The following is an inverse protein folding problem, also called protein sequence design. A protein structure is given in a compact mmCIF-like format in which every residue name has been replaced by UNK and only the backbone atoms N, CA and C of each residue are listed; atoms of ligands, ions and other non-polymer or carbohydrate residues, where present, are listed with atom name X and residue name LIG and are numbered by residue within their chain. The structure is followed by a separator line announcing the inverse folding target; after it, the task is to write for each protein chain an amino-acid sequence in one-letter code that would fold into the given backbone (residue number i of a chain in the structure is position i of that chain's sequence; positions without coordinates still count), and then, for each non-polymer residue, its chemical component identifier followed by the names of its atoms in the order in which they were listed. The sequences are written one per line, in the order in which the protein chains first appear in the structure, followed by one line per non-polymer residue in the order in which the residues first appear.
data_IF_125933494103
#
_entry.id   IF_125933494103
#
_cell.length_a   1.000
_cell.length_b   1.000
_cell.length_c   1.000
_cell.angle_alpha   90.00
_cell.angle_beta   90.00
_cell.angle_gamma   90.00
#
_symmetry.space_group_name_H-M   'P 1'
#
loop_
_entity.id
_entity.type
_entity.pdbx_description
1 polymer ?
#
# COMPACT_ATOMS: atom_id res chain seq x y z
N UNK A 1 6.74 3.30 2.16
CA UNK A 1 7.83 2.60 2.29
C UNK A 1 8.43 1.80 2.71
N UNK A 2 9.39 0.52 2.36
CA UNK A 2 9.29 -0.53 2.55
C UNK A 2 11.11 -0.39 2.28
N UNK A 3 11.57 -2.46 3.45
CA UNK A 3 12.80 -1.98 3.47
C UNK A 3 13.09 -3.58 2.32
N UNK A 4 14.44 -3.39 1.82
CA UNK A 4 14.70 -4.99 1.15
C UNK A 4 16.28 -5.05 1.76
N UNK A 5 17.01 -5.88 2.31
CA UNK A 5 18.02 -5.72 3.59
C UNK A 5 18.31 -4.96 4.00
N UNK A 6 19.68 -4.08 4.00
CA UNK A 6 19.75 -2.80 4.73
C UNK A 6 19.13 -1.63 4.17
N UNK A 7 18.56 -1.40 3.25
CA UNK A 7 18.22 -0.52 1.79
C UNK A 7 16.85 -0.05 2.74
N UNK A 8 16.33 1.10 2.86
CA UNK A 8 14.93 1.44 2.80
C UNK A 8 14.37 2.19 1.93
N UNK A 9 13.36 2.28 1.05
CA UNK A 9 12.87 2.97 -0.29
C UNK A 9 11.60 3.35 -0.19
N UNK A 10 11.46 4.91 0.00
CA UNK A 10 10.57 5.92 0.32
C UNK A 10 10.44 6.53 -1.46
N UNK A 11 8.81 6.41 -1.23
CA UNK A 11 8.45 7.11 -2.19
C UNK A 11 8.08 8.39 -1.56
N UNK A 12 8.64 9.53 -2.67
CA UNK A 12 8.65 10.71 -2.54
C UNK A 12 8.53 11.84 -3.56
N UNK A 13 6.75 11.64 -4.21
CA UNK A 13 6.53 12.26 -5.19
C UNK A 13 6.41 12.50 -6.60
N UNK A 14 7.87 12.80 -6.98
CA UNK A 14 8.49 12.35 -8.13
C UNK A 14 9.72 10.93 -8.40
N UNK A 15 10.03 10.72 -7.32
CA UNK A 15 11.15 9.26 -7.06
C UNK A 15 10.62 8.57 -5.94
N UNK A 16 11.87 7.75 -5.80
CA UNK A 16 12.10 6.58 -4.42
C UNK A 16 13.45 7.08 -4.72
N UNK A 17 13.20 7.59 -3.00
CA UNK A 17 14.38 7.74 -2.32
C UNK A 17 15.01 6.41 -1.61
N UNK A 18 16.29 5.86 -1.69
CA UNK A 18 17.24 4.98 -1.42
C UNK A 18 17.75 5.28 -0.05
N UNK A 19 17.68 4.87 1.08
CA UNK A 19 18.60 5.22 2.01
C UNK A 19 19.22 3.59 2.33
N UNK A 20 20.97 3.65 2.82
CA UNK A 20 21.22 2.73 3.44
C UNK A 20 21.54 2.99 5.04
N UNK A 21 20.52 2.06 5.44
CA UNK A 21 20.15 1.75 6.86
C UNK A 21 21.69 1.77 7.98
N UNK A 22 22.56 1.24 6.72
CA UNK A 22 23.83 0.66 7.89
C UNK A 22 24.86 2.40 7.99
N UNK A 23 24.78 2.74 7.14
CA UNK A 23 25.42 4.27 6.56
C UNK A 23 24.76 5.41 7.53
N UNK A 24 23.38 5.28 7.60
CA UNK A 24 22.42 6.34 7.27
C UNK A 24 22.42 7.44 6.72
N UNK A 25 22.53 7.12 5.42
CA UNK A 25 22.50 8.05 4.31
C UNK A 25 21.74 7.97 3.27
N UNK A 26 21.42 9.02 2.49
CA UNK A 26 20.57 8.71 1.17
C UNK A 26 21.71 8.15 0.07
N UNK A 27 21.28 6.60 -0.19
CA UNK A 27 22.79 6.19 -1.23
C UNK A 27 22.13 6.63 -2.47
N UNK A 28 20.60 6.81 -3.28
CA UNK A 28 20.28 6.89 -4.75
C UNK A 28 18.66 7.21 -4.56
N UNK A 29 18.75 8.15 -5.51
CA UNK A 29 17.50 8.21 -6.22
C UNK A 29 17.11 8.14 -7.36
N UNK A 30 15.48 7.39 -7.37
CA UNK A 30 15.24 6.77 -8.25
C UNK A 30 14.43 7.31 -9.16
N UNK A 31 14.38 8.03 -10.09
CA UNK A 31 13.43 8.89 -10.73
C UNK A 31 12.17 7.69 -11.94
N UNK A 32 10.77 7.23 -11.53
CA UNK A 32 10.08 6.46 -12.56
C UNK A 32 10.04 7.92 -13.54
N UNK A 33 9.82 7.15 -15.06
CA UNK A 33 9.84 8.46 -15.78
C UNK A 33 8.58 8.63 -16.21
N UNK A 34 8.31 10.38 -16.21
CA UNK A 34 6.74 10.80 -15.79
C UNK A 34 5.77 10.88 -14.72
N UNK A 35 6.98 10.46 -13.31
CA UNK A 35 5.79 10.21 -12.76
C UNK A 35 5.72 11.36 -11.78
N UNK A 36 4.57 11.65 -11.36
CA UNK A 36 3.88 12.71 -10.72
C UNK A 36 3.17 12.88 -9.25
N UNK A 37 3.31 11.97 -8.81
CA UNK A 37 2.04 11.66 -7.44
C UNK A 37 2.50 9.92 -6.76
N UNK A 38 4.24 9.74 -6.83
CA UNK A 38 4.27 8.57 -6.00
C UNK A 38 3.38 8.31 -4.66
N UNK A 39 3.09 7.54 -4.22
CA UNK A 39 2.31 7.55 -3.26
C UNK A 39 2.68 6.05 -2.43
N UNK A 40 2.11 4.86 -2.85
CA UNK A 40 2.23 4.36 -1.84
C UNK A 40 3.39 2.92 -2.50
N UNK A 41 4.03 2.32 -1.50
CA UNK A 41 5.40 1.35 -1.78
C UNK A 41 5.17 0.15 -1.28
N UNK A 42 5.33 -1.07 -2.20
CA UNK A 42 5.48 -2.23 -1.40
C UNK A 42 6.68 -3.37 -2.12
N UNK A 43 7.46 -3.83 -1.26
CA UNK A 43 8.47 -4.73 -1.67
C UNK A 43 8.21 -6.17 -1.50
N UNK A 44 8.66 -7.20 -2.46
CA UNK A 44 8.71 -9.04 -2.28
C UNK A 44 9.84 -9.08 -1.60
N UNK A 45 9.78 -10.54 -1.50
CA UNK A 45 11.23 -11.34 -1.08
C UNK A 45 11.84 -11.49 -1.76
N UNK A 46 11.98 -11.14 -3.12
CA UNK A 46 12.99 -11.27 -4.16
C UNK A 46 13.58 -9.75 -4.14
N UNK A 47 12.92 -9.05 -3.44
CA UNK A 47 13.48 -7.39 -3.33
C UNK A 47 12.92 -6.62 -4.72
N UNK A 48 12.00 -7.15 -5.37
CA UNK A 48 11.00 -6.15 -6.57
C UNK A 48 10.49 -5.03 -5.65
N UNK A 49 11.02 -3.96 -5.82
CA UNK A 49 9.73 -2.86 -5.59
C UNK A 49 8.75 -2.05 -6.24
N UNK A 50 7.89 -2.36 -6.33
CA UNK A 50 6.55 -1.20 -6.76
C UNK A 50 5.93 -0.13 -5.89
N UNK A 51 5.81 0.93 -6.51
CA UNK A 51 5.24 1.87 -6.57
C UNK A 51 4.03 2.33 -7.35
N UNK A 52 3.21 2.94 -6.73
CA UNK A 52 2.08 3.54 -6.79
C UNK A 52 2.19 4.92 -7.47
N UNK A 53 1.75 5.40 -8.59
CA UNK A 53 1.43 6.51 -8.79
C UNK A 53 0.15 7.05 -9.12
N UNK A 54 -0.47 8.00 -7.93
CA UNK A 54 -1.87 7.94 -7.81
C UNK A 54 -2.14 8.81 -8.56
N UNK A 55 -1.51 9.54 -8.99
CA UNK A 55 -1.91 11.28 -10.19
C UNK A 55 -1.96 10.45 -11.51
N UNK A 56 -1.29 9.32 -12.04
CA UNK A 56 -0.67 9.54 -13.40
C UNK A 56 -2.11 7.62 -13.75
N UNK A 57 -2.27 7.07 -12.33
CA UNK A 57 -2.97 6.25 -12.75
C UNK A 57 -2.15 4.67 -12.91
N UNK A 58 -0.81 5.02 -12.33
CA UNK A 58 0.49 4.08 -12.80
C UNK A 58 0.98 3.27 -11.62
N UNK A 59 1.60 1.96 -12.07
CA UNK A 59 2.01 1.57 -10.99
C UNK A 59 3.67 1.48 -11.85
N UNK A 60 5.34 1.45 -11.05
CA UNK A 60 6.17 1.10 -11.18
C UNK A 60 6.57 0.31 -10.23
N UNK A 61 7.19 -0.40 -11.47
CA UNK A 61 8.46 -1.75 -10.55
C UNK A 61 9.60 -1.23 -10.68
N UNK A 62 10.50 -1.34 -9.90
CA UNK A 62 12.02 -1.05 -9.44
C UNK A 62 12.89 -2.06 -8.90
N UNK A 63 13.35 -2.20 -10.03
CA UNK A 63 14.56 -3.98 -9.95
C UNK A 63 15.69 -3.47 -10.22
N UNK A 64 16.64 -3.82 -9.33
CA UNK A 64 18.43 -3.79 -9.80
C UNK A 64 18.24 -2.29 -10.22
N UNK A 65 18.40 -1.36 -8.77
CA UNK A 65 17.44 0.54 -9.26
C UNK A 65 16.99 0.89 -10.50
N UNK A 66 16.29 0.24 -11.48
CA UNK A 66 15.56 0.62 -12.32
C UNK A 66 14.46 0.29 -12.19
N UNK A 67 13.92 1.52 -12.72
CA UNK A 67 12.28 1.75 -12.73
C UNK A 67 11.78 1.45 -14.21
N UNK A 68 10.69 0.56 -14.53
CA UNK A 68 10.25 0.30 -15.01
C UNK A 68 8.28 0.52 -15.21
N UNK A 69 7.82 0.57 -16.25
CA UNK A 69 6.44 1.10 -15.88
C UNK A 69 6.21 -0.70 -15.87
N UNK A 70 5.14 -1.21 -14.65
CA UNK A 70 4.48 -2.77 -14.39
C UNK A 70 3.11 -2.49 -15.12
N UNK A 71 2.01 -1.85 -14.07
CA UNK A 71 0.68 -1.35 -14.81
C UNK A 71 0.35 -0.09 -15.10
N UNK A 72 -0.18 0.14 -16.80
CA UNK A 72 -0.98 2.06 -16.82
C UNK A 72 -2.26 1.83 -16.70
N UNK A 73 -2.80 2.93 -16.75
CA UNK A 73 -4.45 2.83 -16.40
C UNK A 73 -5.31 2.26 -15.12
N UNK A 74 -4.43 2.38 -14.30
CA UNK A 74 -5.30 1.76 -12.90
C UNK A 74 -5.57 3.02 -11.84
N UNK A 75 -6.97 3.45 -12.49
CA UNK A 75 -8.00 4.57 -11.63
C UNK A 75 -7.96 4.56 -10.40
N UNK A 76 -7.28 5.37 -9.97
CA UNK A 76 -7.65 6.11 -8.59
C UNK A 76 -6.54 4.75 -7.34
N UNK A 77 -5.50 4.79 -8.21
CA UNK A 77 -4.33 3.60 -7.57
C UNK A 77 -3.51 4.25 -6.42
N UNK A 78 -3.88 3.56 -5.29
CA UNK A 78 -2.87 4.09 -4.30
C UNK A 78 -2.41 3.09 -3.13
N UNK A 79 -3.21 2.23 -2.06
CA UNK A 79 -2.62 1.27 -1.58
C UNK A 79 -1.84 0.13 -2.40
N UNK A 80 -0.65 -0.27 -1.99
CA UNK A 80 -0.39 -1.62 -2.44
C UNK A 80 0.43 -2.73 -1.65
N UNK A 81 0.03 -3.83 -1.56
CA UNK A 81 0.24 -5.26 -0.70
C UNK A 81 0.97 -5.90 -1.71
N UNK A 82 2.69 -6.31 -1.30
CA UNK A 82 3.07 -7.62 -2.44
C UNK A 82 3.17 -8.98 -1.63
N UNK A 83 2.45 -9.70 -2.03
CA UNK A 83 2.17 -11.25 -1.51
C UNK A 83 2.78 -12.25 -2.29
N UNK A 84 3.76 -13.07 -1.67
CA UNK A 84 4.56 -14.07 -2.68
C UNK A 84 4.92 -13.71 -3.97
N UNK A 85 4.09 -13.65 -5.48
CA UNK A 85 4.00 -13.78 -6.59
C UNK A 85 2.87 -12.55 -6.91
N UNK A 86 1.91 -12.66 -5.91
CA UNK A 86 1.17 -11.29 -6.29
C UNK A 86 0.86 -9.95 -5.68
N UNK A 87 0.05 -9.17 -6.33
CA UNK A 87 0.33 -7.54 -5.82
C UNK A 87 -1.72 -7.31 -6.05
N UNK A 88 -1.72 -7.22 -4.79
CA UNK A 88 -2.67 -6.22 -4.07
C UNK A 88 -2.69 -5.10 -4.07
N UNK A 89 -4.04 -4.25 -5.04
CA UNK A 89 -3.82 -3.37 -4.82
C UNK A 89 -5.63 -2.24 -4.95
N UNK A 90 -5.00 -1.35 -4.14
CA UNK A 90 -6.16 -0.38 -4.18
C UNK A 90 -6.34 0.44 -5.05
N UNK A 91 -7.50 -0.10 -6.33
CA UNK A 91 -7.75 0.86 -7.36
C UNK A 91 -8.64 1.70 -7.37
N UNK A 92 -8.68 2.81 -6.53
CA UNK A 92 -9.88 3.82 -6.11
C UNK A 92 -10.69 2.86 -5.09
N UNK A 93 -11.76 2.49 -5.67
CA UNK A 93 -13.56 1.59 -4.56
C UNK A 93 -13.35 0.61 -4.87
N UNK A 94 -12.03 -0.35 -6.01
CA UNK A 94 -11.42 -1.50 -6.34
C UNK A 94 -10.45 -2.51 -5.61
N UNK A 95 -10.63 -3.27 -5.04
CA UNK A 95 -9.49 -3.83 -4.53
C UNK A 95 -9.48 -4.88 -5.69
N UNK A 96 -7.67 -4.72 -5.62
CA UNK A 96 -7.55 -5.79 -6.82
C UNK A 96 -6.23 -6.46 -6.84
N UNK A 97 -6.18 -7.61 -7.39
CA UNK A 97 -4.83 -8.68 -7.46
C UNK A 97 -4.80 -8.57 -8.63
N UNK A 98 -3.30 -8.23 -9.06
CA UNK A 98 -2.32 -8.31 -9.77
C UNK A 98 -1.58 -9.85 -10.16
N UNK A 99 -1.54 -10.94 -10.99
CA UNK A 99 -0.60 -11.82 -10.97
C UNK A 99 0.65 -11.18 -11.73
N UNK A 100 1.61 -12.17 -11.48
CA UNK A 100 3.03 -12.22 -12.28
C UNK A 100 2.94 -11.66 -13.64
N UNK A 101 1.97 -12.36 -14.47
CA UNK A 101 1.50 -12.52 -16.09
C UNK A 101 0.96 -10.93 -15.93
N UNK A 102 0.78 -10.05 -14.81
CA UNK A 102 0.23 -8.44 -14.87
C UNK A 102 -1.52 -8.79 -15.32
N UNK A 103 -2.13 -9.55 -15.18
CA UNK A 103 -3.57 -9.90 -15.54
C UNK A 103 -4.17 -9.43 -13.93
N UNK A 104 -5.10 -8.92 -14.13
CA UNK A 104 -6.13 -8.07 -12.81
C UNK A 104 -6.93 -8.49 -12.78
N UNK A 105 -7.51 -9.12 -11.41
CA UNK A 105 -9.05 -9.81 -11.04
C UNK A 105 -9.16 -8.78 -9.63
N UNK A 106 -10.21 -7.87 -9.89
CA UNK A 106 -11.25 -7.89 -8.67
C UNK A 106 -11.27 -8.60 -8.09
N UNK A 107 -11.78 -8.33 -6.73
CA UNK A 107 -11.65 -8.88 -5.11
C UNK A 107 -13.09 -8.78 -4.96
N UNK A 108 -13.09 -7.56 -4.47
CA UNK A 108 -13.87 -6.53 -4.14
C UNK A 108 -13.94 -5.25 -4.65
N UNK A 109 -15.88 -4.64 -4.01
CA UNK A 109 -15.23 -3.50 -4.42
C UNK A 109 -15.60 -2.63 -2.72
N UNK A 110 -15.27 -1.52 -2.10
CA UNK A 110 -15.04 -1.33 -0.91
C UNK A 110 -16.38 -0.08 -1.31
N UNK A 111 -17.03 0.68 -0.34
CA UNK A 111 -17.49 1.86 -0.16
C UNK A 111 -16.69 3.37 -0.05
N UNK A 112 -15.68 3.21 -0.06
CA UNK A 112 -14.90 4.48 0.16
C UNK A 112 -14.13 3.99 -0.71
N UNK A 113 -12.87 4.98 -1.13
CA UNK A 113 -11.21 5.30 -1.70
C UNK A 113 -10.49 4.03 -1.01
N UNK A 114 -9.75 2.90 -1.50
CA UNK A 114 -8.74 2.30 -0.57
C UNK A 114 -7.28 3.60 -0.42
N UNK A 115 -6.64 3.39 0.83
CA UNK A 115 -5.44 3.55 1.15
C UNK A 115 -4.62 2.43 1.43
N UNK A 116 -4.36 1.98 2.90
CA UNK A 116 -3.83 1.03 3.06
C UNK A 116 -4.41 -0.13 3.16
N UNK A 117 -3.34 -1.29 2.82
CA UNK A 117 -3.37 -2.67 2.68
C UNK A 117 -2.93 -3.97 3.63
N UNK A 118 -3.49 -4.47 4.38
CA UNK A 118 -2.97 -5.32 5.32
C UNK A 118 -3.25 -6.67 5.19
N UNK A 119 -2.68 -7.83 5.05
CA UNK A 119 -3.38 -9.38 4.99
C UNK A 119 -3.30 -9.80 6.97
N UNK A 120 -4.09 -10.19 6.89
CA UNK A 120 -4.82 -10.50 8.70
C UNK A 120 -4.53 -12.64 9.04
N UNK A 121 -4.42 -13.05 7.68
CA UNK A 121 -4.37 -14.32 7.72
C UNK A 121 -5.84 -15.08 6.59
N UNK A 122 -5.65 -16.31 6.35
CA UNK A 122 -6.51 -17.32 5.66
C UNK A 122 -6.93 -16.29 4.27
N UNK A 123 -6.15 -15.53 3.53
CA UNK A 123 -6.49 -14.72 2.61
C UNK A 123 -7.61 -13.46 2.85
N UNK A 124 -7.53 -13.15 3.90
CA UNK A 124 -8.60 -11.93 4.58
C UNK A 124 -7.42 -10.79 4.80
N UNK A 125 -8.11 -9.69 4.19
CA UNK A 125 -7.03 -8.53 5.00
C UNK A 125 -8.22 -7.12 5.68
N UNK A 126 -7.58 -6.62 5.89
CA UNK A 126 -7.71 -5.25 6.65
C UNK A 126 -7.43 -3.99 5.82
N UNK A 127 -7.85 -3.06 5.17
CA UNK A 127 -8.07 -1.98 4.07
C UNK A 127 -8.55 -1.18 4.91
N UNK A 128 -8.13 -0.31 4.39
CA UNK A 128 -8.33 1.24 5.21
C UNK A 128 -8.57 2.23 3.86
N UNK A 129 -9.62 3.48 4.09
CA UNK A 129 -10.02 4.47 3.35
C UNK A 129 -9.20 5.98 3.89
N UNK A 130 -8.28 6.81 3.26
CA UNK A 130 -8.03 7.85 4.43
C UNK A 130 -9.57 8.80 4.79
N UNK A 131 -10.12 8.36 4.69
CA UNK A 131 -11.14 9.38 5.01
C UNK A 131 -11.81 8.91 6.16
N UNK A 132 -11.13 8.36 7.25
CA UNK A 132 -11.66 7.60 8.11
C UNK A 132 -12.82 6.26 8.49
N UNK A 133 -12.34 5.41 7.20
CA UNK A 133 -12.78 3.88 7.29
C UNK A 133 -11.47 2.72 7.33
N UNK A 134 -12.17 1.80 7.96
CA UNK A 134 -11.56 0.42 8.29
C UNK A 134 -12.63 -0.62 7.86
N UNK A 135 -12.18 -1.62 6.72
CA UNK A 135 -12.81 -2.88 6.53
C UNK A 135 -12.61 -3.85 6.40
N UNK A 136 -13.08 -4.48 6.78
CA UNK A 136 -12.48 -6.24 6.98
C UNK A 136 -12.94 -6.82 5.74
N UNK A 137 -11.73 -7.69 4.81
CA UNK A 137 -12.28 -8.27 3.37
C UNK A 137 -12.35 -9.35 3.70
N UNK A 138 -13.10 -10.39 3.32
CA UNK A 138 -12.82 -11.96 3.14
C UNK A 138 -12.28 -11.97 2.40
N UNK A 139 -11.71 -13.62 2.09
CA UNK A 139 -11.14 -14.11 0.98
C UNK A 139 -11.96 -14.49 -0.67
N UNK A 140 -13.61 -14.18 0.40
CA UNK A 140 -14.60 -14.37 -0.75
C UNK A 140 -15.00 -13.36 -1.51
N UNK A 141 -14.59 -12.21 -0.89
CA UNK A 141 -14.55 -10.58 -1.41
C UNK A 141 -15.41 -10.03 -0.80
N UNK A 142 -16.38 -10.65 0.40
CA UNK A 142 -17.46 -9.78 1.22
C UNK A 142 -16.46 -8.85 2.40
N UNK A 143 -17.48 -7.64 2.22
CA UNK A 143 -16.44 -6.56 2.92
C UNK A 143 -17.50 -6.21 4.17
N UNK A 144 -16.49 -6.06 5.18
CA UNK A 144 -17.60 -5.48 6.21
C UNK A 144 -16.82 -3.95 6.90
N UNK A 145 -17.33 -3.25 7.22
CA UNK A 145 -16.72 -2.01 8.42
C UNK A 145 -16.70 -2.32 9.28
N UNK A 146 -15.66 -1.73 10.08
CA UNK A 146 -15.15 -2.30 11.16
C UNK A 146 -15.25 -0.75 12.16
N UNK A 147 -14.78 0.13 11.37
CA UNK A 147 -14.59 1.12 11.68
C UNK A 147 -14.92 2.37 11.16
N UNK A 148 -15.67 3.59 11.66
CA UNK A 148 -15.69 5.40 10.77
C UNK A 148 -15.37 5.85 12.29
N UNK A 149 -14.70 6.86 11.65
CA UNK A 149 -14.42 7.97 12.21
C UNK A 149 -14.34 9.20 11.52
N UNK A 150 -14.59 9.20 10.57
CA UNK A 150 -14.76 10.61 9.65
C UNK A 150 -15.85 11.36 10.48
N UNK A 151 -16.71 11.45 10.70
CA UNK A 151 -17.35 12.08 11.64
C UNK A 151 -16.76 13.15 12.54
N UNK A 152 -15.25 12.37 13.58
CA UNK A 152 -14.73 12.42 14.10
C UNK A 152 -13.16 13.41 13.84
N UNK A 153 -13.24 13.89 12.54
CA UNK A 153 -12.11 13.72 11.27
C UNK A 153 -11.20 13.42 11.98
N UNK A 154 -10.90 12.47 11.94
CA UNK A 154 -9.70 11.66 12.18
C UNK A 154 -9.59 10.42 10.86
N UNK A 155 -8.65 10.63 10.13
CA UNK A 155 -8.04 9.99 8.87
C UNK A 155 -7.40 8.19 9.29
N UNK A 156 -7.69 7.63 8.48
CA UNK A 156 -6.81 6.00 8.60
C UNK A 156 -6.54 5.78 7.20
N UNK A 157 -5.28 6.04 7.64
CA UNK A 157 -3.98 6.47 6.49
C UNK A 157 -3.97 5.01 6.48
N UNK A 158 -2.66 5.01 5.60
CA UNK A 158 -1.83 3.47 5.64
C UNK A 158 -1.59 2.98 7.07
N UNK A 159 -1.27 1.92 7.02
CA UNK A 159 -1.81 0.97 7.89
C UNK A 159 -0.22 0.03 8.44
N UNK A 160 0.02 -0.63 9.55
CA UNK A 160 0.96 -1.51 9.91
C UNK A 160 0.21 -2.50 10.72
N UNK A 161 0.70 -3.73 10.00
CA UNK A 161 -0.67 -5.09 11.12
C UNK A 161 0.24 -6.08 11.85
N UNK A 162 0.98 -6.02 13.13
CA UNK A 162 1.50 -7.21 13.54
C UNK A 162 0.56 -8.36 13.77
N UNK A 163 1.11 -9.43 13.13
CA UNK A 163 0.46 -10.79 13.55
C UNK A 163 0.42 -11.49 14.42
N UNK A 164 1.36 -11.34 15.58
CA UNK A 164 1.31 -11.90 16.43
C UNK A 164 0.65 -11.44 17.67
N UNK A 165 0.68 -10.46 17.72
CA UNK A 165 0.14 -9.33 19.25
C UNK A 165 -1.69 -9.06 18.35
N UNK A 166 -1.86 -9.36 16.97
CA UNK A 166 -2.87 -8.98 16.32
C UNK A 166 -3.15 -7.56 16.47
N UNK A 167 -2.09 -6.74 16.47
CA UNK A 167 -2.50 -5.35 16.94
C UNK A 167 -2.30 -4.45 15.20
N UNK A 168 -3.75 -3.41 14.84
CA UNK A 168 -3.31 -3.28 13.80
C UNK A 168 -3.08 -1.23 13.90
N UNK A 169 -2.15 -1.02 13.41
CA UNK A 169 -1.52 0.48 13.90
C UNK A 169 -2.20 1.04 12.83
N UNK A 170 -2.83 2.42 13.37
CA UNK A 170 -3.82 3.47 12.36
C UNK A 170 -2.95 4.38 12.35
N UNK A 171 -2.18 5.49 11.43
CA UNK A 171 -1.87 6.80 11.86
C UNK A 171 -3.17 7.78 11.15
N UNK A 172 -3.64 8.33 11.91
CA UNK A 172 -4.79 9.09 12.44
C UNK A 172 -4.33 10.59 11.13
N UNK A 173 -3.48 10.58 10.49
CA UNK A 173 -3.23 11.74 9.38
C UNK A 173 -3.15 13.43 10.15
N UNK A 174 -4.04 14.19 9.89
CA UNK A 174 -4.51 15.24 10.56
C UNK A 174 -4.61 15.23 11.78
N UNK A 175 -4.98 14.29 12.80
CA UNK A 175 -4.75 13.85 14.10
C UNK A 175 -3.63 14.10 14.85
N UNK A 176 -2.44 13.65 13.99
CA UNK A 176 -0.87 13.46 14.61
C UNK A 176 -0.81 12.57 15.54
N UNK A 177 -1.88 11.52 15.75
CA UNK A 177 -1.87 10.24 16.60
C UNK A 177 -1.57 8.89 15.52
N UNK A 178 -1.04 7.74 16.38
CA UNK A 178 -1.15 6.74 15.88
C UNK A 178 -2.32 5.98 16.69
N UNK A 179 -3.13 5.39 16.41
CA UNK A 179 -4.11 4.94 16.97
C UNK A 179 -3.43 2.91 16.88
N UNK A 180 -3.88 2.13 18.24
CA UNK A 180 -3.77 0.87 17.86
C UNK A 180 -5.16 -0.23 18.08
N UNK A 181 -5.36 -0.85 17.65
CA UNK A 181 -6.47 -1.70 17.66
C UNK A 181 -6.10 -3.31 17.68
N UNK A 182 -6.71 -3.57 18.50
CA UNK A 182 -6.51 -5.20 18.38
C UNK A 182 -7.84 -5.80 17.81
N UNK A 183 -7.58 -6.75 16.79
CA UNK A 183 -8.15 -7.28 16.08
C UNK A 183 -8.40 -8.77 16.42
N UNK A 184 -9.68 -8.81 17.22
CA UNK A 184 -10.13 -10.04 17.49
C UNK A 184 -10.24 -11.34 17.01
#
# INVERSE_FOLDING_TARGET
MGIVGNRLFVADITEVVVVDLTKNVIEKRIQPAGAKGLNDLTVTKDGIVFVSDSREGRIWQIKNDMATLYLDSVKGVNGLKAIGDDLYIGGGKSFLKAYKAKNITKIADLPQGIDGIEPVGGGDFIVTSWGGYIFYVSANGTVETLLETHEQKKNTADIGFDPKSRILYVPTFNGKTVAAYRLK
#
